data_IF_726221039394
#
_entry.id   IF_726221039394
#
_cell.length_a   1.000
_cell.length_b   1.000
_cell.length_c   1.000
_cell.angle_alpha   90.00
_cell.angle_beta   90.00
_cell.angle_gamma   90.00
#
_symmetry.space_group_name_H-M   'P 1'
#
loop_
_entity.id
_entity.type
_entity.pdbx_description
1 polymer ?
#
# COMPACT_ATOMS: atom_id res chain seq x y z
N UNK A 1 28.74 39.39 -14.18
CA UNK A 1 28.52 38.47 -14.88
C UNK A 1 29.91 37.98 -14.71
N UNK A 2 30.23 36.50 -14.21
CA UNK A 2 31.42 35.53 -14.54
C UNK A 2 31.72 34.85 -15.98
N UNK A 3 32.48 35.60 -16.33
CA UNK A 3 32.96 35.35 -18.01
C UNK A 3 33.63 33.66 -17.78
N UNK A 4 34.06 33.50 -17.03
CA UNK A 4 35.17 32.41 -16.78
C UNK A 4 33.65 30.49 -16.71
N UNK A 5 32.92 31.57 -15.90
CA UNK A 5 31.58 30.25 -15.84
C UNK A 5 31.23 29.97 -17.08
N UNK A 6 31.35 30.60 -17.97
CA UNK A 6 30.73 30.08 -19.89
C UNK A 6 31.64 29.62 -20.86
N UNK A 7 32.94 30.07 -20.60
CA UNK A 7 33.94 29.92 -21.05
C UNK A 7 35.16 28.84 -20.46
N UNK A 8 35.00 28.44 -19.29
CA UNK A 8 36.09 27.31 -18.89
C UNK A 8 34.61 26.10 -18.30
N UNK A 9 33.37 26.10 -18.43
CA UNK A 9 32.82 25.38 -18.03
C UNK A 9 32.28 24.59 -19.33
N UNK A 10 31.62 23.44 -18.98
CA UNK A 10 31.11 22.69 -19.89
C UNK A 10 29.57 22.50 -19.57
N UNK A 11 28.74 23.12 -19.90
CA UNK A 11 27.42 23.54 -19.40
C UNK A 11 26.79 22.02 -20.08
N UNK A 12 25.86 21.27 -19.03
CA UNK A 12 25.05 20.37 -19.08
C UNK A 12 23.91 20.53 -18.69
N UNK A 13 22.74 19.70 -19.78
CA UNK A 13 21.17 21.00 -19.16
C UNK A 13 20.26 19.79 -19.04
N UNK A 14 19.48 19.74 -17.85
CA UNK A 14 18.51 18.82 -17.53
C UNK A 14 17.41 19.53 -17.99
N UNK A 15 16.30 18.96 -18.56
CA UNK A 15 15.12 19.05 -18.38
C UNK A 15 14.26 18.72 -17.31
N UNK A 16 13.04 18.63 -17.46
CA UNK A 16 11.45 18.17 -16.78
C UNK A 16 11.57 16.24 -17.23
N UNK A 17 11.64 15.80 -16.53
CA UNK A 17 11.69 14.34 -17.02
C UNK A 17 10.40 14.19 -17.72
N UNK A 18 10.94 13.18 -18.64
CA UNK A 18 9.65 13.05 -20.11
C UNK A 18 9.56 11.85 -19.64
N UNK A 19 8.18 11.75 -20.69
CA UNK A 19 7.60 10.73 -19.82
C UNK A 19 7.63 9.35 -19.85
N UNK A 20 8.98 8.89 -20.49
CA UNK A 20 9.30 8.02 -20.55
C UNK A 20 10.23 7.23 -19.43
N UNK A 21 10.90 8.35 -19.22
CA UNK A 21 11.63 8.38 -17.68
C UNK A 21 10.72 8.21 -16.72
N UNK A 22 9.85 8.90 -16.42
CA UNK A 22 8.95 8.63 -15.24
C UNK A 22 8.26 7.35 -15.46
N UNK A 23 8.02 6.68 -16.33
CA UNK A 23 7.76 5.41 -16.46
C UNK A 23 8.51 4.57 -15.92
N UNK A 24 9.78 4.37 -16.54
CA UNK A 24 10.66 3.82 -16.34
C UNK A 24 11.04 3.53 -14.89
N UNK A 25 11.16 4.78 -14.02
CA UNK A 25 11.75 4.95 -12.89
C UNK A 25 10.25 4.46 -12.09
N UNK A 26 8.87 4.61 -11.89
CA UNK A 26 8.11 3.58 -11.54
C UNK A 26 7.90 2.37 -11.41
N UNK A 27 8.39 1.66 -12.73
CA UNK A 27 8.65 0.77 -13.11
C UNK A 27 9.65 -0.26 -12.49
N UNK A 28 10.88 0.42 -12.11
CA UNK A 28 12.38 -0.01 -11.37
C UNK A 28 11.40 0.35 -10.12
N UNK A 29 10.66 0.88 -9.46
CA UNK A 29 10.26 1.30 -7.94
C UNK A 29 9.39 -0.12 -7.35
N UNK A 30 8.27 -0.08 -8.69
CA UNK A 30 7.42 -1.22 -8.04
C UNK A 30 8.09 -2.95 -8.41
N UNK A 31 9.02 -2.76 -9.33
CA UNK A 31 8.85 -4.15 -8.93
C UNK A 31 9.75 -4.59 -7.89
N UNK A 32 9.89 -3.92 -6.11
CA UNK A 32 9.99 -4.15 -5.35
C UNK A 32 8.48 -4.35 -4.68
N UNK A 33 7.54 -4.32 -5.17
CA UNK A 33 6.19 -4.29 -4.50
C UNK A 33 5.45 -5.61 -5.54
N UNK A 34 4.88 -6.36 -4.43
CA UNK A 34 3.97 -7.50 -5.02
C UNK A 34 2.77 -6.70 -5.10
N UNK A 35 3.03 -6.73 -6.92
CA UNK A 35 2.31 -6.20 -8.14
C UNK A 35 1.58 -7.72 -8.98
N UNK A 36 0.40 -7.90 -9.30
CA UNK A 36 0.27 -8.44 -10.38
C UNK A 36 0.38 -7.79 -11.71
N UNK A 37 1.00 -7.90 -12.31
CA UNK A 37 1.79 -7.80 -14.10
C UNK A 37 0.80 -6.17 -14.80
N UNK A 38 -0.31 -7.25 -15.02
CA UNK A 38 -1.70 -6.18 -15.58
C UNK A 38 -1.71 -4.70 -14.51
N UNK A 39 -1.62 -5.30 -13.12
CA UNK A 39 -2.22 -4.15 -12.46
C UNK A 39 -1.10 -3.06 -12.45
N UNK A 40 0.12 -3.63 -12.21
CA UNK A 40 1.47 -2.95 -12.06
C UNK A 40 1.57 -2.36 -12.98
N UNK A 41 1.30 -2.29 -14.84
CA UNK A 41 1.49 -1.00 -15.78
C UNK A 41 0.58 -0.12 -15.62
N UNK A 42 -1.11 -0.41 -15.03
CA UNK A 42 -1.47 0.31 -14.78
C UNK A 42 -1.37 1.75 -13.63
N UNK A 43 -0.81 0.90 -12.67
CA UNK A 43 -0.32 1.64 -11.63
C UNK A 43 0.80 2.65 -11.75
N UNK A 44 1.89 1.86 -12.67
CA UNK A 44 2.74 2.96 -12.79
C UNK A 44 2.03 4.03 -13.73
N UNK A 45 1.34 3.83 -14.95
CA UNK A 45 0.26 4.73 -15.88
C UNK A 45 0.04 5.69 -14.79
N UNK A 46 -0.89 5.27 -13.98
CA UNK A 46 -1.61 6.70 -12.76
C UNK A 46 -0.80 7.35 -12.29
N UNK A 47 0.27 7.04 -11.64
CA UNK A 47 1.45 7.87 -11.03
C UNK A 47 1.65 8.66 -12.20
N UNK A 48 2.37 8.28 -13.30
CA UNK A 48 2.75 9.02 -14.39
C UNK A 48 1.71 10.06 -14.52
N UNK A 49 0.61 10.16 -14.56
CA UNK A 49 -0.87 10.86 -15.08
C UNK A 49 -0.92 11.57 -14.09
N UNK A 50 -0.89 11.24 -12.58
CA UNK A 50 -1.03 12.15 -11.43
C UNK A 50 0.16 13.18 -11.72
N UNK A 51 1.67 13.08 -11.88
CA UNK A 51 2.35 13.60 -11.76
C UNK A 51 2.11 15.03 -13.06
N UNK A 52 1.84 14.68 -14.35
CA UNK A 52 1.69 15.61 -15.34
C UNK A 52 0.34 16.24 -14.69
N UNK A 53 -0.46 15.58 -14.15
CA UNK A 53 -1.69 16.54 -13.57
C UNK A 53 -1.56 17.90 -12.60
N UNK A 54 -0.46 17.69 -11.49
CA UNK A 54 0.22 18.35 -10.73
C UNK A 54 0.97 19.61 -11.31
N UNK A 55 1.71 19.19 -12.08
CA UNK A 55 2.26 19.84 -13.23
C UNK A 55 1.66 20.92 -14.05
N UNK A 56 0.23 20.78 -14.41
CA UNK A 56 -0.90 21.59 -14.67
C UNK A 56 -1.55 22.49 -13.99
N UNK A 57 -1.57 21.31 -12.88
CA UNK A 57 -2.33 22.52 -11.61
C UNK A 57 -1.63 23.06 -11.17
N UNK A 58 -0.19 23.26 -10.87
CA UNK A 58 0.76 24.74 -10.57
C UNK A 58 0.89 25.57 -11.48
N UNK A 59 1.09 25.12 -12.72
CA UNK A 59 0.79 26.28 -13.90
C UNK A 59 -0.47 27.30 -13.46
N UNK A 60 -1.84 26.63 -13.45
CA UNK A 60 -2.90 27.21 -13.56
C UNK A 60 -2.50 27.92 -11.59
N UNK A 61 -2.14 27.52 -10.66
CA UNK A 61 -2.07 28.01 -9.46
C UNK A 61 -1.16 29.20 -9.31
N UNK A 62 -0.51 29.25 -10.40
CA UNK A 62 0.75 30.67 -10.63
C UNK A 62 -0.08 31.62 -11.49
N UNK A 63 -0.77 31.43 -12.09
CA UNK A 63 -1.58 32.40 -12.73
C UNK A 63 -2.94 33.06 -12.25
N UNK A 64 -3.17 32.38 -11.28
CA UNK A 64 -4.09 33.22 -10.13
C UNK A 64 -3.78 33.81 -8.88
N UNK A 65 -2.75 32.97 -8.63
CA UNK A 65 -2.48 33.06 -6.93
C UNK A 65 -1.01 33.73 -7.14
N UNK A 66 -0.22 34.00 -8.06
CA UNK A 66 1.16 34.23 -8.07
C UNK A 66 1.90 33.72 -7.49
N UNK A 67 2.36 32.48 -6.95
CA UNK A 67 2.74 31.87 -6.06
C UNK A 67 3.17 30.47 -6.87
N UNK A 68 4.55 30.70 -6.75
CA UNK A 68 5.11 29.68 -7.18
C UNK A 68 5.12 27.99 -6.58
N UNK A 69 4.43 26.70 -7.44
CA UNK A 69 4.89 25.82 -6.55
C UNK A 69 5.50 24.75 -7.42
N UNK A 70 6.82 24.47 -6.91
CA UNK A 70 7.55 23.72 -8.17
C UNK A 70 7.62 22.00 -7.91
N UNK A 71 7.53 21.56 -9.13
CA UNK A 71 7.12 20.27 -9.62
C UNK A 71 8.14 19.46 -9.67
N UNK A 72 9.18 19.04 -9.13
CA UNK A 72 10.16 18.32 -8.90
C UNK A 72 10.21 16.76 -9.07
N UNK A 73 11.19 15.80 -9.34
CA UNK A 73 11.73 14.76 -9.38
C UNK A 73 11.44 13.96 -8.41
N UNK A 74 11.87 14.79 -7.64
CA UNK A 74 12.04 14.24 -6.39
C UNK A 74 10.18 14.21 -5.12
N UNK A 75 9.79 14.86 -5.77
CA UNK A 75 8.11 14.75 -5.39
C UNK A 75 7.73 13.63 -6.27
N UNK A 76 7.96 13.50 -7.42
CA UNK A 76 7.85 11.96 -7.79
C UNK A 76 8.08 10.70 -7.61
N UNK A 77 9.26 10.77 -6.85
CA UNK A 77 9.63 9.63 -6.06
C UNK A 77 9.10 9.31 -4.58
N UNK A 78 8.79 10.89 -3.87
CA UNK A 78 7.76 10.76 -2.71
C UNK A 78 6.21 10.08 -2.90
N UNK A 79 5.56 10.43 -4.02
CA UNK A 79 4.40 9.90 -4.55
C UNK A 79 4.89 8.52 -4.18
N UNK A 80 5.61 7.49 -5.13
CA UNK A 80 5.86 6.32 -5.49
C UNK A 80 6.19 5.65 -4.33
N UNK A 81 7.15 6.14 -3.23
CA UNK A 81 7.29 5.94 -2.21
C UNK A 81 5.95 5.76 -1.11
N UNK A 82 5.27 6.77 -1.19
CA UNK A 82 4.10 7.25 -0.27
C UNK A 82 3.07 6.21 -0.46
N UNK A 83 2.65 5.85 -2.04
CA UNK A 83 1.97 4.76 -2.20
C UNK A 83 2.25 3.52 -2.03
N UNK A 84 3.38 3.15 -1.90
CA UNK A 84 3.89 1.51 -1.90
C UNK A 84 4.01 1.49 -0.15
N UNK A 85 4.59 2.54 0.49
CA UNK A 85 3.93 2.31 1.98
C UNK A 85 2.72 1.92 2.74
N UNK A 86 1.72 3.12 2.25
CA UNK A 86 0.57 3.20 2.19
C UNK A 86 -0.41 1.54 1.93
N UNK A 87 0.48 1.05 0.82
CA UNK A 87 -0.39 -0.07 0.09
C UNK A 87 0.19 -1.15 1.35
N UNK A 88 1.47 -1.41 1.80
CA UNK A 88 1.85 -2.39 2.78
C UNK A 88 1.37 -2.42 3.89
N UNK A 89 0.96 -0.83 4.34
CA UNK A 89 -0.03 -0.90 5.57
C UNK A 89 -1.15 -1.39 5.69
N UNK A 90 -1.63 -1.18 4.61
CA UNK A 90 -2.87 -0.96 4.07
C UNK A 90 -3.43 -2.87 4.12
N UNK A 91 -2.32 -3.89 3.35
CA UNK A 91 -2.42 -5.29 3.14
C UNK A 91 -2.41 -5.69 4.47
N UNK A 92 -1.48 -5.41 5.28
CA UNK A 92 -0.78 -5.87 6.65
C UNK A 92 -1.78 -5.50 7.40
N UNK A 93 -3.17 -4.34 7.11
CA UNK A 93 -4.32 -4.63 8.23
C UNK A 93 -5.17 -5.48 7.65
N UNK A 94 -5.60 -5.72 6.45
CA UNK A 94 -6.26 -6.52 6.26
C UNK A 94 -6.41 -7.96 6.64
N UNK A 95 -4.73 -8.43 6.38
CA UNK A 95 -3.90 -9.78 6.81
C UNK A 95 -4.09 -9.86 8.15
N UNK A 96 -4.14 -9.35 8.73
CA UNK A 96 -4.06 -9.49 10.39
C UNK A 96 -6.08 -9.38 11.07
N UNK A 97 -6.82 -8.60 10.45
CA UNK A 97 -8.01 -8.84 10.47
C UNK A 97 -8.76 -10.33 9.88
N UNK A 98 -8.37 -10.62 8.64
CA UNK A 98 -8.56 -11.99 8.37
C UNK A 98 -8.14 -13.40 9.64
N UNK A 99 -6.32 -13.09 9.65
CA UNK A 99 -6.17 -13.86 11.01
C UNK A 99 -6.88 -13.67 12.23
N UNK A 100 -7.10 -12.68 12.69
CA UNK A 100 -7.98 -13.00 13.72
C UNK A 100 -9.40 -13.35 13.81
N UNK A 101 -9.90 -13.54 13.00
CA UNK A 101 -11.49 -14.26 12.35
C UNK A 101 -11.21 -15.37 12.08
N UNK A 102 -10.11 -15.83 11.32
CA UNK A 102 -10.15 -17.79 10.96
C UNK A 102 -9.42 -18.14 12.70
N UNK A 103 -8.69 -17.65 13.37
CA UNK A 103 -8.25 -17.94 14.86
C UNK A 103 -9.63 -17.94 15.78
N UNK A 104 -10.16 -17.04 15.75
CA UNK A 104 -11.88 -16.93 16.25
C UNK A 104 -12.69 -17.82 15.78
N UNK A 105 -12.77 -18.25 14.38
CA UNK A 105 -13.55 -19.75 13.95
C UNK A 105 -13.01 -20.82 14.44
N UNK A 106 -11.84 -21.04 14.56
CA UNK A 106 -11.00 -22.39 14.92
C UNK A 106 -11.14 -22.49 16.35
N UNK A 107 -11.57 -21.20 17.29
CA UNK A 107 -11.59 -21.21 18.60
C UNK A 107 -13.32 -21.88 19.20
N UNK A 108 -14.00 -21.19 17.99
CA UNK A 108 -15.37 -21.46 17.74
C UNK A 108 -15.60 -22.86 17.58
N UNK A 109 -14.94 -23.52 16.81
CA UNK A 109 -14.91 -25.19 16.18
C UNK A 109 -14.87 -25.91 17.23
N UNK A 110 -13.09 -25.30 18.18
CA UNK A 110 -12.60 -26.20 19.19
C UNK A 110 -14.02 -26.06 20.50
N UNK A 111 -14.30 -25.03 20.91
CA UNK A 111 -15.67 -25.40 21.48
C UNK A 111 -16.57 -25.81 21.46
N UNK A 112 -17.35 -25.34 20.11
CA UNK A 112 -18.15 -26.80 19.67
C UNK A 112 -17.39 -28.08 19.45
N UNK A 113 -16.92 -28.64 19.84
CA UNK A 113 -16.57 -30.24 19.77
C UNK A 113 -16.27 -30.32 21.35
N UNK A 114 -15.61 -29.70 22.34
CA UNK A 114 -15.69 -29.74 23.68
C UNK A 114 -17.00 -29.73 24.19
N UNK A 115 -17.55 -29.12 23.83
CA UNK A 115 -19.57 -29.33 24.31
C UNK A 115 -20.04 -30.60 24.27
N UNK A 116 -19.95 -31.01 22.63
CA UNK A 116 -20.20 -31.88 22.12
C UNK A 116 -20.14 -33.37 22.75
N UNK A 117 -18.14 -33.78 22.94
CA UNK A 117 -18.21 -34.42 24.28
C UNK A 117 -18.57 -34.51 25.37
N UNK A 118 -18.42 -33.23 26.07
CA UNK A 118 -19.31 -33.22 27.12
C UNK A 118 -20.43 -33.26 27.60
N UNK A 119 -21.26 -33.41 26.35
CA UNK A 119 -23.01 -33.50 26.27
C UNK A 119 -22.62 -35.30 26.37
N UNK A 120 -22.01 -35.78 25.52
CA UNK A 120 -21.83 -37.49 25.63
C UNK A 120 -21.56 -38.21 26.84
N UNK A 121 -20.23 -37.28 27.51
CA UNK A 121 -20.26 -37.66 28.51
C UNK A 121 -21.21 -38.16 29.57
N UNK A 122 -22.29 -36.18 29.69
CA UNK A 122 -22.90 -36.55 30.42
C UNK A 122 -24.23 -37.34 30.61
N UNK A 123 -24.31 -38.07 29.28
CA UNK A 123 -26.25 -38.49 29.24
C UNK A 123 -25.60 -40.12 29.66
N UNK A 124 -24.77 -40.62 30.62
CA UNK A 124 -24.59 -41.89 31.17
C UNK A 124 -24.19 -41.54 32.42
N UNK A 125 -24.01 -40.58 32.86
CA UNK A 125 -23.09 -39.91 34.62
C UNK A 125 -24.42 -39.63 34.92
N UNK A 126 -26.01 -38.99 34.01
CA UNK A 126 -26.88 -38.50 34.96
C UNK A 126 -28.03 -39.65 35.67
N UNK A 127 -28.12 -40.94 35.11
CA UNK A 127 -28.45 -42.11 36.06
C UNK A 127 -28.06 -42.39 37.24
N UNK A 128 -26.80 -42.46 37.04
CA UNK A 128 -25.87 -43.05 38.29
C UNK A 128 -25.60 -41.74 39.17
N UNK A 129 -25.62 -40.62 39.14
CA UNK A 129 -25.96 -39.62 39.99
C UNK A 129 -27.06 -40.06 40.98
N UNK A 130 -28.38 -39.69 40.04
CA UNK A 130 -29.28 -40.16 40.79
C UNK A 130 -29.71 -41.45 41.52
N UNK A 131 -29.12 -42.39 41.32
CA UNK A 131 -28.57 -43.11 41.75
C UNK A 131 -28.14 -44.04 43.61
N UNK A 132 -26.71 -42.79 42.95
CA UNK A 132 -26.51 -42.45 44.43
C UNK A 132 -26.66 -41.03 45.57
N UNK A 133 -27.78 -40.44 45.12
CA UNK A 133 -28.33 -39.39 45.92
C UNK A 133 -29.37 -40.10 46.47
N UNK A 134 -29.83 -41.12 46.10
CA UNK A 134 -31.69 -41.57 46.75
C UNK A 134 -30.76 -42.99 47.98
#
# INVERSE_FOLDING_TARGET
MNPSLVNCCTMDWYDKWPKEALLRVANTYFTQVDFDEALKSSVTMACVSIHNSVSVAAQQFWQQMRRYYHVTPSKYLELIHGFSDLLKRKRKGILNSRNRFANGLLKLSEASSMVGEMQEELVPLGPQIEQKTK
#
